data_IF_687201354823
#
_entry.id   IF_687201354823
#
_cell.length_a   1.000
_cell.length_b   1.000
_cell.length_c   1.000
_cell.angle_alpha   90.00
_cell.angle_beta   90.00
_cell.angle_gamma   90.00
#
_symmetry.space_group_name_H-M   'P 1'
#
loop_
_entity.id
_entity.type
_entity.pdbx_description
1 polymer ?
#
# COMPACT_ATOMS: atom_id res chain seq x y z
N UNK A 1 2.14 17.75 4.45
CA UNK A 1 1.54 18.34 6.42
C UNK A 1 -0.05 17.56 5.39
N UNK A 2 0.44 16.11 6.32
CA UNK A 2 -0.86 15.10 6.04
C UNK A 2 -2.37 15.45 6.26
N UNK A 3 -3.35 16.47 6.46
CA UNK A 3 -4.67 16.78 6.60
C UNK A 3 -5.26 15.24 6.95
N UNK A 4 -5.63 15.21 8.15
CA UNK A 4 -6.24 13.95 8.40
C UNK A 4 -7.47 13.17 7.92
N UNK A 5 -7.21 12.65 6.48
CA UNK A 5 -7.93 11.92 5.60
C UNK A 5 -9.23 11.27 7.19
N UNK A 6 -10.65 11.53 6.81
CA UNK A 6 -11.51 10.53 8.01
C UNK A 6 -11.04 9.37 8.24
N UNK A 7 -11.31 8.99 9.07
CA UNK A 7 -11.55 7.58 9.68
C UNK A 7 -12.73 7.04 8.89
N UNK A 8 -12.95 6.16 8.50
CA UNK A 8 -14.92 5.46 7.94
C UNK A 8 -14.97 4.75 8.92
N UNK A 9 -15.73 4.61 9.79
CA UNK A 9 -16.15 4.42 10.90
C UNK A 9 -16.86 2.98 10.14
N UNK A 10 -15.89 2.08 10.20
CA UNK A 10 -16.61 0.77 10.44
C UNK A 10 -17.02 0.02 11.43
N UNK A 11 -18.16 -0.34 11.70
CA UNK A 11 -19.44 -1.02 12.34
C UNK A 11 -18.39 -2.12 12.82
N UNK A 12 -17.61 -2.15 14.65
CA UNK A 12 -16.97 -3.67 15.01
C UNK A 12 -18.03 -4.18 15.76
N UNK A 13 -17.99 -5.30 15.79
CA UNK A 13 -18.41 -6.31 16.91
C UNK A 13 -17.28 -6.14 18.42
N UNK A 14 -17.72 -6.62 19.48
CA UNK A 14 -16.76 -6.73 20.65
C UNK A 14 -15.16 -7.64 19.87
N UNK A 15 -15.91 -8.80 19.21
CA UNK A 15 -14.57 -9.69 19.13
C UNK A 15 -13.51 -8.69 17.85
N UNK A 16 -14.23 -8.06 17.44
CA UNK A 16 -13.49 -7.21 16.37
C UNK A 16 -12.24 -6.49 16.89
N UNK A 17 -13.26 -5.53 17.77
CA UNK A 17 -12.41 -4.18 18.43
C UNK A 17 -11.72 -5.07 19.39
N UNK A 18 -11.57 -6.01 20.23
CA UNK A 18 -10.47 -7.24 20.98
C UNK A 18 -9.32 -7.50 19.60
N UNK A 19 -9.59 -7.89 18.50
CA UNK A 19 -8.77 -8.16 17.67
C UNK A 19 -7.70 -7.26 17.08
N UNK A 20 -8.45 -6.19 16.78
CA UNK A 20 -7.99 -5.04 16.22
C UNK A 20 -7.26 -4.37 17.51
N UNK A 21 -7.50 -4.62 18.67
CA UNK A 21 -6.67 -3.96 20.00
C UNK A 21 -5.58 -4.85 20.02
N UNK A 22 -5.17 -6.59 19.93
CA UNK A 22 -4.17 -6.82 19.65
C UNK A 22 -3.29 -6.62 18.57
N UNK A 23 -3.87 -6.81 17.49
CA UNK A 23 -3.01 -6.07 16.35
C UNK A 23 -2.59 -4.55 16.29
N UNK A 24 -2.84 -4.08 16.94
CA UNK A 24 -2.47 -2.28 16.97
C UNK A 24 -1.58 -2.59 17.99
N UNK A 25 -1.48 -3.68 19.33
CA UNK A 25 -0.23 -3.62 20.33
C UNK A 25 1.13 -4.20 20.10
N UNK A 26 0.73 -5.21 18.90
CA UNK A 26 1.64 -5.88 18.69
C UNK A 26 2.53 -5.12 17.09
N UNK A 27 1.62 -4.31 16.69
CA UNK A 27 2.51 -3.28 15.71
C UNK A 27 2.92 -2.06 15.99
N UNK A 28 2.58 -1.66 16.77
CA UNK A 28 2.93 -0.70 17.62
C UNK A 28 4.79 -1.18 18.58
N UNK A 29 4.15 -2.23 19.20
CA UNK A 29 5.61 -3.14 20.19
C UNK A 29 6.36 -3.37 18.62
N UNK A 30 6.20 -3.16 17.36
CA UNK A 30 7.85 -3.86 16.62
C UNK A 30 8.09 -2.31 16.22
N UNK A 31 7.14 -1.16 16.45
CA UNK A 31 8.12 -0.01 15.79
C UNK A 31 9.51 0.47 15.98
N UNK A 32 10.00 0.33 17.11
CA UNK A 32 11.60 -0.13 17.05
C UNK A 32 12.72 -1.54 16.42
N UNK A 33 11.79 -1.89 15.78
CA UNK A 33 12.32 -2.81 14.65
C UNK A 33 12.27 -2.51 12.87
N UNK A 34 13.02 -3.45 12.43
CA UNK A 34 12.64 -3.30 10.59
C UNK A 34 11.28 -3.43 10.35
N UNK A 35 10.51 -4.53 11.29
CA UNK A 35 9.15 -4.57 10.26
C UNK A 35 8.44 -3.12 9.96
N UNK A 36 7.98 -3.68 8.78
CA UNK A 36 6.91 -2.58 8.29
C UNK A 36 5.45 -3.55 7.40
N UNK A 37 4.56 -2.80 8.64
CA UNK A 37 3.27 -3.25 8.26
C UNK A 37 2.81 -2.86 6.89
N UNK A 38 2.46 -3.86 6.01
CA UNK A 38 1.79 -4.09 4.71
C UNK A 38 0.42 -4.39 4.56
N UNK A 39 -0.74 -4.49 3.42
CA UNK A 39 -1.07 -5.04 2.95
C UNK A 39 -2.45 -4.27 3.29
N UNK A 40 -3.59 -5.27 3.42
CA UNK A 40 -5.03 -4.99 4.00
C UNK A 40 -5.16 -3.88 5.36
N UNK A 41 -3.92 -4.57 6.40
CA UNK A 41 -4.21 -4.00 7.88
C UNK A 41 -3.17 -2.68 7.12
N UNK A 42 -2.61 -2.56 6.89
CA UNK A 42 -1.63 -1.57 6.82
C UNK A 42 -2.66 -0.04 6.49
N UNK A 43 -3.56 -0.45 5.57
CA UNK A 43 -4.56 0.05 5.21
C UNK A 43 -5.51 0.43 5.70
N UNK A 44 -5.85 -0.44 6.68
CA UNK A 44 -6.84 -0.02 7.91
C UNK A 44 -6.62 0.83 9.03
N UNK A 45 -5.34 0.16 9.57
CA UNK A 45 -4.49 0.98 10.90
C UNK A 45 -3.81 2.40 10.35
N UNK A 46 -3.79 2.86 9.16
CA UNK A 46 -2.60 3.89 8.86
C UNK A 46 -3.08 5.09 7.84
N UNK A 47 -4.48 4.21 7.05
CA UNK A 47 -4.90 5.31 5.99
C UNK A 47 -5.94 4.93 5.69
N UNK A 48 -6.62 4.27 6.81
CA UNK A 48 -8.17 4.69 7.10
C UNK A 48 -9.44 3.78 6.36
N UNK A 49 -8.91 2.55 5.54
CA UNK A 49 -9.85 1.72 5.03
C UNK A 49 -10.64 1.29 5.98
N UNK A 50 -11.77 1.26 4.61
CA UNK A 50 -13.54 1.59 5.41
C UNK A 50 -14.24 -0.21 5.50
N UNK A 51 -13.12 -1.09 5.46
CA UNK A 51 -13.67 -2.27 6.21
C UNK A 51 -12.36 -2.72 7.15
N UNK A 52 -12.90 -3.96 7.76
CA UNK A 52 -12.19 -4.43 9.08
C UNK A 52 -11.19 -5.31 8.11
N UNK A 53 -9.87 -5.22 8.43
CA UNK A 53 -9.11 -6.35 7.82
C UNK A 53 -8.09 -6.79 9.63
N UNK A 54 -7.72 -8.33 9.19
CA UNK A 54 -7.81 -9.57 10.11
C UNK A 54 -6.81 -10.08 10.36
N UNK A 55 -5.76 -9.79 9.06
CA UNK A 55 -4.37 -10.16 9.21
C UNK A 55 -2.97 -9.02 9.42
N UNK A 56 -1.90 -9.63 9.71
CA UNK A 56 -0.65 -8.58 9.84
C UNK A 56 0.07 -9.49 8.65
N UNK A 57 0.31 -8.16 7.71
CA UNK A 57 1.35 -8.75 7.31
C UNK A 57 2.64 -7.91 7.28
N UNK A 58 3.88 -8.30 7.41
CA UNK A 58 4.82 -7.45 7.23
C UNK A 58 6.04 -7.28 6.33
N UNK A 59 7.03 -6.34 5.64
CA UNK A 59 8.45 -7.00 5.17
C UNK A 59 9.27 -6.46 6.18
N UNK A 60 10.24 -7.22 6.67
CA UNK A 60 11.64 -6.65 7.16
C UNK A 60 12.84 -7.82 6.57
N UNK A 61 13.86 -6.65 6.38
CA UNK A 61 15.03 -6.95 6.01
C UNK A 61 15.91 -7.96 6.84
N UNK A 62 15.59 -8.56 8.03
CA UNK A 62 16.45 -9.46 8.68
C UNK A 62 15.32 -9.89 9.61
N UNK A 63 16.11 -11.45 10.12
CA UNK A 63 15.04 -12.02 11.35
C UNK A 63 14.97 -11.06 12.68
N UNK A 64 14.13 -11.36 13.43
CA UNK A 64 14.01 -10.62 14.75
C UNK A 64 13.49 -11.48 15.91
N UNK A 65 13.69 -11.70 16.77
CA UNK A 65 13.04 -12.41 17.63
C UNK A 65 11.23 -12.25 18.10
N UNK A 66 10.91 -13.07 17.50
CA UNK A 66 9.18 -12.04 16.91
C UNK A 66 8.28 -13.09 18.35
N UNK A 67 8.53 -14.24 18.42
CA UNK A 67 7.79 -14.51 19.39
C UNK A 67 7.95 -14.01 20.37
N UNK A 68 9.02 -13.32 21.01
CA UNK A 68 9.16 -12.30 22.58
C UNK A 68 8.56 -11.20 22.37
N UNK A 69 8.27 -10.61 21.08
CA UNK A 69 8.12 -9.23 20.62
C UNK A 69 6.43 -9.50 20.73
N UNK A 70 5.85 -10.24 20.11
CA UNK A 70 4.14 -11.33 19.85
C UNK A 70 3.94 -10.84 22.03
N UNK A 71 4.42 -11.82 22.56
CA UNK A 71 4.22 -12.45 23.71
C UNK A 71 4.05 -11.10 24.81
N UNK A 72 5.68 -10.09 24.50
CA UNK A 72 5.39 -8.66 25.29
C UNK A 72 4.29 -7.63 24.54
N UNK A 73 3.69 -7.97 23.82
CA UNK A 73 2.90 -7.18 23.21
C UNK A 73 1.27 -7.27 23.52
N UNK A 74 0.94 -8.81 24.30
CA UNK A 74 -0.16 -8.33 24.74
C UNK A 74 -0.89 -7.24 25.56
N UNK A 75 -2.03 -7.31 25.26
CA UNK A 75 -2.79 -6.21 26.24
C UNK A 75 -3.81 -6.75 27.01
N UNK A 76 -3.55 -6.00 28.31
CA UNK A 76 -4.61 -6.21 29.13
C UNK A 76 -6.18 -6.76 28.31
N UNK A 77 -6.40 -7.70 28.64
CA UNK A 77 -8.12 -8.37 28.20
C UNK A 77 -7.95 -9.18 27.45
N UNK A 78 -6.78 -9.65 26.92
CA UNK A 78 -6.38 -10.55 25.88
C UNK A 78 -5.69 -11.38 26.63
N UNK A 79 -6.01 -12.99 26.40
CA UNK A 79 -4.93 -14.08 27.29
C UNK A 79 -4.30 -14.81 25.54
N UNK A 80 -3.37 -14.59 25.74
CA UNK A 80 -2.62 -15.44 24.71
C UNK A 80 -2.55 -16.99 24.87
N UNK A 81 -2.69 -18.16 23.99
CA UNK A 81 -3.07 -19.65 24.66
C UNK A 81 -1.86 -19.77 23.92
N UNK A 82 -1.19 -19.88 22.60
CA UNK A 82 -0.28 -20.51 21.75
C UNK A 82 0.13 -19.82 20.68
N UNK A 83 1.23 -19.72 20.37
CA UNK A 83 1.99 -19.31 18.94
C UNK A 83 2.54 -20.24 18.01
N UNK A 84 1.70 -20.73 17.09
CA UNK A 84 1.55 -21.66 16.17
C UNK A 84 2.68 -21.64 15.02
N UNK A 85 4.02 -21.98 14.72
CA UNK A 85 4.80 -22.05 13.51
C UNK A 85 4.55 -22.74 12.81
N UNK A 86 3.73 -21.62 11.57
CA UNK A 86 3.46 -22.68 10.10
C UNK A 86 4.42 -22.95 9.31
N UNK A 87 5.50 -21.71 9.59
CA UNK A 87 6.46 -21.69 8.63
C UNK A 87 7.28 -20.46 8.87
N UNK A 88 8.60 -21.30 8.93
CA UNK A 88 9.75 -20.32 9.39
C UNK A 88 11.34 -20.85 8.86
N UNK A 89 11.54 -20.14 7.67
CA UNK A 89 12.57 -19.97 6.59
C UNK A 89 13.06 -19.04 6.32
N UNK A 90 14.00 -18.81 5.39
CA UNK A 90 14.99 -17.53 5.18
C UNK A 90 13.69 -16.50 4.18
N UNK A 91 13.12 -16.75 3.46
CA UNK A 91 12.67 -15.80 2.42
C UNK A 91 11.23 -15.25 3.48
N UNK A 92 10.40 -16.35 4.31
CA UNK A 92 9.22 -15.95 4.89
C UNK A 92 8.90 -16.75 6.20
N UNK A 93 8.15 -15.87 7.34
CA UNK A 93 8.12 -16.45 8.68
C UNK A 93 6.24 -16.46 8.41
N UNK A 94 5.42 -17.41 8.97
CA UNK A 94 3.85 -17.58 8.77
C UNK A 94 4.18 -17.84 10.25
N UNK A 95 2.79 -17.54 10.77
CA UNK A 95 2.67 -17.75 12.78
C UNK A 95 1.08 -17.80 12.75
N UNK A 96 0.45 -18.73 13.45
CA UNK A 96 -0.77 -18.24 13.90
C UNK A 96 -0.61 -17.95 15.32
N UNK A 97 -1.45 -16.82 15.55
CA UNK A 97 -1.28 -16.30 17.35
C UNK A 97 -2.60 -16.79 18.01
N UNK A 98 -2.85 -18.11 18.36
CA UNK A 98 -4.46 -17.98 19.14
C UNK A 98 -3.74 -17.70 20.26
N UNK A 99 -5.42 -16.94 20.67
CA UNK A 99 -5.73 -16.06 21.37
C UNK A 99 -7.50 -16.10 22.46
N UNK A 100 -7.55 -15.85 23.32
CA UNK A 100 -9.10 -15.71 23.57
C UNK A 100 -9.12 -14.35 24.51
N UNK A 101 -10.09 -13.93 24.71
CA UNK A 101 -10.67 -12.55 26.07
C UNK A 101 -11.07 -12.66 27.25
N UNK A 102 -11.15 -12.15 28.06
CA UNK A 102 -11.57 -12.14 29.33
C UNK A 102 -12.87 -12.47 29.19
N UNK A 103 -13.54 -11.81 28.10
CA UNK A 103 -15.30 -11.97 28.28
C UNK A 103 -15.42 -12.69 27.02
N UNK A 104 -14.60 -13.35 26.23
CA UNK A 104 -15.24 -14.30 25.49
C UNK A 104 -14.01 -15.34 25.72
N UNK A 105 -14.19 -16.62 25.94
CA UNK A 105 -13.43 -18.01 26.10
C UNK A 105 -13.14 -18.80 25.09
N UNK A 106 -14.00 -18.43 23.53
CA UNK A 106 -13.78 -19.26 22.42
C UNK A 106 -12.52 -18.47 21.30
N UNK A 107 -11.57 -19.83 21.50
CA UNK A 107 -10.14 -19.74 20.90
C UNK A 107 -10.71 -18.38 19.39
N UNK A 108 -9.48 -17.56 19.15
CA UNK A 108 -9.66 -16.64 17.93
C UNK A 108 -8.20 -16.62 17.65
N UNK A 109 -8.00 -16.83 16.51
CA UNK A 109 -6.53 -16.80 15.54
C UNK A 109 -6.21 -15.28 14.69
N UNK A 110 -5.48 -14.72 15.08
CA UNK A 110 -4.95 -13.44 14.31
C UNK A 110 -3.53 -14.24 13.69
N UNK A 111 -3.33 -14.21 12.08
CA UNK A 111 -2.56 -14.68 11.18
C UNK A 111 -1.62 -13.34 10.89
N UNK A 112 -0.43 -13.79 11.61
CA UNK A 112 1.05 -13.22 10.93
C UNK A 112 1.92 -13.56 10.04
N UNK A 113 2.39 -12.94 8.95
CA UNK A 113 3.17 -13.31 8.19
C UNK A 113 4.51 -11.81 7.98
N UNK A 114 5.51 -12.75 7.21
CA UNK A 114 7.03 -11.65 7.37
C UNK A 114 7.29 -12.27 6.03
N UNK A 115 7.48 -11.36 5.23
CA UNK A 115 8.48 -11.63 4.15
C UNK A 115 10.10 -10.88 4.07
N UNK A 116 11.01 -11.83 3.90
CA UNK A 116 12.00 -11.19 4.15
C UNK A 116 12.78 -11.12 2.64
N UNK A 117 11.75 -11.19 1.78
CA UNK A 117 12.66 -10.78 0.43
C UNK A 117 12.10 -9.04 0.52
N UNK A 118 12.66 -8.42 -0.56
CA UNK A 118 12.63 -7.23 -1.01
C UNK A 118 12.24 -6.33 0.02
N UNK A 119 12.49 -6.48 1.13
CA UNK A 119 11.79 -5.03 2.34
C UNK A 119 12.42 -4.00 1.50
N UNK A 120 11.78 -2.78 2.15
CA UNK A 120 11.29 -1.14 1.65
C UNK A 120 13.11 -0.56 2.12
N UNK A 121 13.54 -0.09 1.39
CA UNK A 121 14.36 0.67 2.23
C UNK A 121 14.08 1.92 3.19
N UNK A 122 14.47 2.15 4.20
CA UNK A 122 14.27 3.53 5.23
C UNK A 122 13.39 4.40 4.62
N UNK A 123 13.88 5.01 3.94
CA UNK A 123 13.13 6.03 3.15
C UNK A 123 11.83 5.73 2.48
N UNK A 124 11.33 4.60 2.15
CA UNK A 124 10.20 4.29 1.61
C UNK A 124 9.43 4.14 2.97
N UNK A 125 9.69 4.05 4.27
CA UNK A 125 8.57 3.84 5.37
C UNK A 125 7.95 5.10 6.15
N UNK A 126 6.83 5.03 5.91
CA UNK A 126 5.71 6.20 6.70
C UNK A 126 6.19 5.66 8.19
N UNK A 127 5.69 6.35 8.92
CA UNK A 127 5.36 6.49 10.45
C UNK A 127 4.23 7.25 11.10
N UNK A 128 2.94 6.12 11.11
CA UNK A 128 1.71 6.49 11.13
C UNK A 128 1.38 6.44 12.48
N UNK A 129 0.71 7.48 13.71
CA UNK A 129 0.45 6.57 14.72
C UNK A 129 1.69 6.10 15.75
N UNK A 130 2.65 6.42 15.55
CA UNK A 130 3.71 5.16 16.09
C UNK A 130 3.91 4.18 15.71
N UNK A 131 3.39 3.74 14.53
CA UNK A 131 3.20 2.28 13.64
C UNK A 131 4.49 2.48 12.09
N UNK A 132 5.34 1.17 11.82
CA UNK A 132 6.24 1.72 11.15
C UNK A 132 5.18 0.78 9.43
N UNK A 133 4.91 1.32 8.76
CA UNK A 133 3.97 1.19 7.46
C UNK A 133 4.26 1.80 6.26
N UNK A 134 4.48 1.18 5.48
CA UNK A 134 4.39 0.64 3.57
C UNK A 134 3.53 2.02 3.48
N UNK A 135 4.39 2.36 2.07
CA UNK A 135 3.85 3.60 1.72
C UNK A 135 2.30 3.15 0.67
N UNK A 136 1.76 4.36 0.45
CA UNK A 136 0.80 3.37 -0.57
C UNK A 136 0.75 3.42 -1.80
N UNK A 137 2.19 3.28 -2.52
CA UNK A 137 2.91 2.90 -3.85
C UNK A 137 2.97 1.64 -4.14
N UNK A 138 3.79 1.53 -2.38
CA UNK A 138 3.99 -0.16 -2.33
C UNK A 138 3.09 -1.04 -2.20
N UNK A 139 2.01 -0.07 -1.52
CA UNK A 139 0.38 -1.24 -1.30
C UNK A 139 0.08 -1.23 -2.73
N UNK A 140 -0.16 -0.04 -3.44
CA UNK A 140 -0.86 -0.34 -4.91
C UNK A 140 -0.88 -1.49 -5.73
N UNK A 141 0.91 -1.52 -6.03
CA UNK A 141 1.78 -2.25 -6.47
C UNK A 141 1.63 -3.68 -6.04
N UNK A 142 1.51 -4.21 -4.99
CA UNK A 142 1.54 -5.67 -4.20
C UNK A 142 0.47 -5.93 -4.26
N UNK A 143 -0.85 -5.13 -4.52
CA UNK A 143 -2.34 -5.43 -5.13
C UNK A 143 -2.24 -5.54 -6.29
N UNK A 144 -1.98 -5.23 -7.05
CA UNK A 144 -2.12 -5.35 -8.96
C UNK A 144 -1.06 -6.79 -9.35
N UNK A 145 0.06 -7.16 -8.30
CA UNK A 145 0.45 -8.04 -8.55
C UNK A 145 0.06 -9.11 -8.08
N UNK A 146 -0.76 -9.11 -7.21
CA UNK A 146 -1.55 -10.31 -6.19
C UNK A 146 -3.00 -10.50 -7.02
N UNK A 147 -3.66 -9.57 -7.35
CA UNK A 147 -4.98 -9.96 -8.20
C UNK A 147 -5.06 -10.17 -9.76
N UNK A 148 -3.67 -9.34 -10.11
CA UNK A 148 -3.43 -8.97 -11.96
C UNK A 148 -2.19 -9.63 -12.78
N UNK A 149 -0.90 -8.99 -12.02
CA UNK A 149 0.30 -8.97 -13.14
C UNK A 149 1.67 -9.80 -12.61
N UNK A 150 1.53 -10.65 -11.17
CA UNK A 150 2.19 -10.82 -10.46
C UNK A 150 2.45 -12.44 -11.13
N UNK A 151 3.61 -13.07 -10.10
CA UNK A 151 3.52 -14.49 -10.78
C UNK A 151 2.59 -15.38 -10.05
N UNK A 152 2.03 -15.09 -9.17
CA UNK A 152 0.84 -16.02 -7.91
C UNK A 152 0.01 -15.11 -7.92
N UNK A 153 -1.30 -14.76 -8.99
CA UNK A 153 -2.07 -13.85 -8.87
C UNK A 153 -3.62 -14.59 -8.42
N UNK A 154 -4.53 -14.06 -7.27
CA UNK A 154 -5.28 -14.55 -6.95
C UNK A 154 -6.39 -13.67 -7.33
N UNK A 155 -7.73 -14.85 -7.01
CA UNK A 155 -8.87 -13.73 -6.97
C UNK A 155 -9.56 -13.96 -5.73
N UNK A 156 -9.39 -12.35 -4.89
CA UNK A 156 -9.95 -12.53 -4.24
C UNK A 156 -10.75 -10.97 -3.96
N UNK A 157 -11.88 -10.85 -3.65
CA UNK A 157 -12.51 -9.96 -3.63
C UNK A 157 -12.01 -8.59 -3.14
N UNK A 158 -11.46 -8.75 -1.96
CA UNK A 158 -11.01 -7.74 -0.84
C UNK A 158 -9.69 -7.06 -2.01
N UNK A 159 -9.12 -8.04 -2.87
CA UNK A 159 -8.17 -6.65 -3.71
C UNK A 159 -8.85 -5.72 -4.92
N UNK A 160 -10.60 -6.10 -5.04
CA UNK A 160 -10.70 -5.46 -6.05
C UNK A 160 -11.40 -4.57 -5.21
N UNK A 161 -11.98 -4.60 -3.73
CA UNK A 161 -12.23 -3.43 -2.76
C UNK A 161 -11.03 -2.39 -2.31
N UNK A 162 -9.97 -2.79 -2.09
CA UNK A 162 -9.07 -2.13 -1.58
C UNK A 162 -8.24 -1.57 -3.13
N UNK A 163 -8.22 -1.52 -4.41
CA UNK A 163 -8.34 -1.20 -5.38
C UNK A 163 -8.79 0.49 -5.53
N UNK A 164 -10.35 0.09 -5.31
CA UNK A 164 -10.79 1.00 -5.57
C UNK A 164 -11.15 2.12 -4.19
N UNK A 165 -10.89 1.83 -3.22
CA UNK A 165 -10.30 2.57 -1.84
C UNK A 165 -9.78 3.38 -2.26
N UNK A 166 -8.27 3.19 -2.85
CA UNK A 166 -6.75 3.79 -3.34
C UNK A 166 -7.45 4.59 -4.22
N UNK A 167 -8.19 3.90 -5.69
CA UNK A 167 -8.10 4.83 -7.01
C UNK A 167 -8.92 6.12 -6.19
N UNK A 168 -10.44 6.26 -5.35
CA UNK A 168 -10.87 6.63 -4.98
C UNK A 168 -10.60 8.10 -4.07
N UNK A 169 -9.97 7.42 -2.93
CA UNK A 169 -9.01 8.33 -1.53
C UNK A 169 -7.29 8.77 -2.01
N UNK A 170 -6.97 7.82 -2.74
CA UNK A 170 -5.14 8.54 -2.61
C UNK A 170 -5.21 8.22 -4.46
N UNK A 171 -5.65 9.10 -5.20
CA UNK A 171 -5.23 9.07 -6.79
C UNK A 171 -3.71 9.29 -7.33
N UNK A 172 -3.54 10.35 -6.01
CA UNK A 172 -2.19 11.49 -6.40
C UNK A 172 -1.17 10.30 -5.98
N UNK A 173 -1.12 8.94 -5.60
CA UNK A 173 -0.15 8.09 -5.32
C UNK A 173 0.16 7.06 -6.41
N UNK A 174 -0.72 7.45 -7.34
CA UNK A 174 -0.85 6.55 -8.83
C UNK A 174 0.38 7.06 -9.37
N UNK A 175 1.31 6.17 -10.56
CA UNK A 175 2.24 7.25 -11.10
C UNK A 175 1.83 6.71 -12.17
N UNK A 176 2.73 6.96 -13.20
CA UNK A 176 1.72 6.14 -14.86
C UNK A 176 2.05 4.83 -15.34
N UNK A 177 2.56 4.10 -14.39
CA UNK A 177 2.85 2.63 -14.73
C UNK A 177 1.50 1.81 -13.72
N UNK A 178 1.55 2.39 -11.99
CA UNK A 178 0.08 2.10 -11.13
C UNK A 178 -0.81 2.08 -12.06
N UNK A 179 -1.16 3.14 -12.65
CA UNK A 179 -2.56 4.15 -13.58
C UNK A 179 -2.49 3.00 -14.51
N UNK A 180 -1.40 2.53 -15.21
CA UNK A 180 -1.85 1.97 -16.28
C UNK A 180 -2.13 0.12 -16.69
N UNK A 181 -1.56 -0.26 -15.32
CA UNK A 181 -1.93 -1.51 -14.97
C UNK A 181 -3.04 -1.67 -14.26
N UNK A 182 -3.47 -0.87 -13.53
CA UNK A 182 -5.09 -0.62 -12.73
C UNK A 182 -6.16 -0.73 -13.68
N UNK A 183 -6.05 0.47 -14.50
CA UNK A 183 -6.30 0.67 -15.96
C UNK A 183 -7.11 -0.79 -16.64
N UNK A 184 -5.65 -1.36 -16.83
CA UNK A 184 -6.10 -2.89 -18.11
C UNK A 184 -6.90 -3.94 -16.74
N UNK A 185 -6.41 -3.90 -15.25
CA UNK A 185 -7.01 -4.66 -14.46
C UNK A 185 -8.93 -4.18 -14.53
N UNK A 186 -9.09 -3.21 -14.68
CA UNK A 186 -10.44 -3.04 -14.82
C UNK A 186 -11.05 -2.59 -15.89
N UNK A 187 -10.98 -2.75 -17.16
CA UNK A 187 -11.02 -2.37 -18.23
C UNK A 187 -12.11 -2.96 -18.90
N UNK A 188 -12.76 -4.62 -17.88
CA UNK A 188 -13.81 -5.10 -18.26
C UNK A 188 -14.75 -5.62 -16.97
N UNK A 189 -15.87 -4.56 -16.44
CA UNK A 189 -16.21 -4.21 -15.12
C UNK A 189 -17.36 -5.54 -15.26
N UNK A 190 -17.89 -6.27 -15.97
CA UNK A 190 -18.49 -7.24 -15.96
C UNK A 190 -17.35 -8.48 -16.11
N UNK A 191 -16.17 -8.65 -16.29
CA UNK A 191 -15.64 -9.64 -16.12
C UNK A 191 -15.53 -9.60 -14.92
N UNK A 192 -15.07 -8.40 -13.76
CA UNK A 192 -15.00 -8.33 -12.49
C UNK A 192 -15.91 -8.84 -11.88
N UNK A 193 -17.05 -8.20 -12.29
CA UNK A 193 -18.66 -9.16 -11.58
C UNK A 193 -18.15 -10.47 -11.50
N UNK A 194 -18.12 -10.98 -12.78
CA UNK A 194 -18.47 -12.24 -12.74
C UNK A 194 -17.21 -13.15 -11.55
N UNK A 195 -15.85 -12.66 -11.95
CA UNK A 195 -14.73 -13.47 -11.30
C UNK A 195 -14.80 -13.10 -10.05
N UNK A 196 -15.77 -11.95 -9.47
CA UNK A 196 -15.42 -11.89 -8.00
C UNK A 196 -16.87 -12.39 -7.13
N UNK A 197 -18.09 -12.70 -7.77
CA UNK A 197 -19.42 -12.35 -7.33
C UNK A 197 -19.76 -13.63 -6.20
N UNK A 198 -18.40 -14.63 -6.63
CA UNK A 198 -19.10 -15.75 -5.30
C UNK A 198 -18.05 -15.18 -4.09
N UNK A 199 -17.10 -14.73 -4.00
CA UNK A 199 -15.88 -14.67 -3.08
C UNK A 199 -16.79 -13.26 -2.46
N UNK A 200 -17.14 -12.57 -3.10
CA UNK A 200 -18.18 -11.32 -2.14
C UNK A 200 -18.70 -11.96 -1.47
N UNK A 201 -19.96 -12.55 -2.25
CA UNK A 201 -20.89 -13.09 -1.24
C UNK A 201 -20.63 -14.43 0.01
N UNK A 202 -19.32 -15.06 0.21
CA UNK A 202 -18.91 -15.61 1.03
C UNK A 202 -18.07 -15.39 1.96
N UNK A 203 -17.11 -13.63 1.59
CA UNK A 203 -16.44 -13.06 2.19
C UNK A 203 -17.38 -12.00 3.52
N UNK A 204 -17.06 -12.44 4.91
CA UNK A 204 -18.19 -11.98 5.96
C UNK A 204 -17.79 -10.45 5.81
N UNK A 205 -16.37 -9.81 5.36
CA UNK A 205 -15.38 -8.91 5.70
C UNK A 205 -16.37 -7.90 4.33
N UNK A 206 -16.87 -8.04 3.70
CA UNK A 206 -17.55 -7.77 2.18
C UNK A 206 -18.90 -7.51 1.96
N UNK A 207 -19.90 -8.76 2.16
CA UNK A 207 -21.21 -9.26 1.99
C UNK A 207 -22.42 -7.85 2.75
N UNK A 208 -21.74 -7.44 3.44
CA UNK A 208 -22.70 -6.57 3.47
C UNK A 208 -22.85 -5.12 2.87
N UNK A 209 -21.59 -4.58 2.76
CA UNK A 209 -20.72 -3.69 2.41
C UNK A 209 -20.31 -3.16 0.79
N UNK A 210 -19.97 -4.09 0.47
CA UNK A 210 -19.68 -3.99 -0.59
C UNK A 210 -20.70 -4.55 -2.18
N UNK A 211 -20.75 -3.18 -2.66
CA UNK A 211 -22.17 -3.29 -3.90
C UNK A 211 -20.86 -3.81 -5.14
N UNK A 212 -20.79 -5.23 -5.68
CA UNK A 212 -19.60 -5.10 -6.56
C UNK A 212 -20.19 -4.90 -8.16
N UNK A 213 -21.07 -4.83 -7.95
CA UNK A 213 -21.32 -4.10 -9.81
C UNK A 213 -21.22 -2.26 -10.00
N UNK A 214 -21.43 -1.41 -8.67
CA UNK A 214 -20.69 0.01 -8.90
C UNK A 214 -19.49 -0.21 -8.24
N UNK A 215 -18.73 -1.36 -7.73
CA UNK A 215 -17.32 -0.96 -7.46
C UNK A 215 -16.72 -1.65 -8.85
N UNK A 216 -16.96 -2.00 -9.18
CA UNK A 216 -16.34 -2.68 -10.33
C UNK A 216 -16.46 -1.38 -11.71
N UNK A 217 -17.72 -1.17 -11.67
CA UNK A 217 -18.07 0.50 -12.70
C UNK A 217 -16.88 1.36 -12.39
N UNK A 218 -17.26 2.15 -11.20
CA UNK A 218 -16.59 2.76 -10.36
C UNK A 218 -15.17 2.49 -10.92
N UNK A 219 -14.75 1.75 -10.13
CA UNK A 219 -13.20 1.72 -10.40
C UNK A 219 -12.72 1.50 -11.79
N UNK A 220 -13.85 1.04 -12.93
CA UNK A 220 -13.26 1.08 -14.31
C UNK A 220 -12.63 2.44 -14.79
N UNK A 221 -14.23 3.91 -14.67
CA UNK A 221 -13.68 4.60 -14.80
C UNK A 221 -12.92 5.37 -14.33
N UNK A 222 -12.75 5.20 -12.81
CA UNK A 222 -11.57 6.16 -11.62
C UNK A 222 -10.06 5.46 -12.23
N UNK A 223 -9.77 4.68 -12.82
CA UNK A 223 -8.13 4.20 -13.92
C UNK A 223 -8.10 4.65 -14.77
N UNK A 224 -9.66 4.70 -15.56
CA UNK A 224 -9.06 5.75 -16.90
C UNK A 224 -9.18 7.07 -16.69
N UNK A 225 -9.29 7.92 -15.70
CA UNK A 225 -9.23 8.93 -15.44
C UNK A 225 -8.17 9.53 -14.73
N UNK A 226 -7.62 8.69 -13.91
CA UNK A 226 -6.44 8.91 -13.70
C UNK A 226 -5.26 8.55 -14.02
N UNK A 227 -5.14 7.74 -15.53
CA UNK A 227 -4.25 7.20 -16.33
C UNK A 227 -4.28 8.66 -17.48
N UNK A 228 -5.41 9.39 -18.13
CA UNK A 228 -5.44 9.79 -18.59
C UNK A 228 -4.95 11.64 -18.18
N UNK A 229 -5.36 11.85 -16.86
CA UNK A 229 -4.65 12.99 -16.01
C UNK A 229 -3.04 12.99 -16.55
N UNK A 230 -2.28 11.68 -15.61
CA UNK A 230 -1.11 11.73 -16.10
C UNK A 230 -0.81 11.44 -17.21
N UNK A 231 -0.88 11.20 -18.12
CA UNK A 231 -0.85 11.12 -19.79
C UNK A 231 -0.61 12.76 -20.05
N UNK A 232 -1.80 13.71 -19.75
CA UNK A 232 -1.97 14.76 -19.92
C UNK A 232 -0.47 15.54 -18.85
N UNK A 233 -0.50 15.09 -17.87
CA UNK A 233 1.02 15.68 -17.24
C UNK A 233 2.28 15.74 -17.94
N UNK A 234 2.26 14.26 -18.25
CA UNK A 234 3.57 13.96 -18.84
C UNK A 234 3.73 14.79 -19.79
N UNK A 235 2.83 14.65 -21.30
CA UNK A 235 2.75 15.44 -22.65
C UNK A 235 3.25 17.20 -22.13
N UNK A 236 2.83 17.91 -21.04
CA UNK A 236 2.61 19.38 -20.71
C UNK A 236 4.02 18.97 -20.62
N UNK A 237 4.79 18.63 -19.46
CA UNK A 237 5.90 18.30 -18.69
C UNK A 237 7.35 18.34 -20.19
N UNK A 238 6.88 17.16 -21.13
CA UNK A 238 7.61 17.29 -21.96
C UNK A 238 7.51 18.71 -23.05
N UNK A 239 6.87 19.17 -23.25
CA UNK A 239 6.47 20.48 -23.61
C UNK A 239 7.11 21.71 -23.52
N UNK A 240 6.71 21.67 -22.03
CA UNK A 240 7.81 22.44 -21.31
C UNK A 240 9.06 22.57 -21.51
N UNK A 241 9.57 21.39 -21.24
CA UNK A 241 11.34 20.92 -21.64
C UNK A 241 11.97 21.11 -22.34
N UNK A 242 10.96 21.06 -23.57
CA UNK A 242 11.34 21.24 -25.62
C UNK A 242 11.21 22.95 -25.41
N UNK A 243 10.36 23.62 -24.57
CA UNK A 243 10.72 25.04 -25.42
C UNK A 243 11.65 25.86 -24.18
N UNK A 244 12.16 24.91 -23.05
CA UNK A 244 13.45 25.41 -22.17
C UNK A 244 14.57 25.36 -22.93
N UNK A 245 14.55 24.27 -23.21
CA UNK A 245 15.67 23.40 -24.12
C UNK A 245 16.04 24.23 -25.56
N UNK A 246 14.67 24.47 -26.36
CA UNK A 246 15.15 25.53 -27.14
C UNK A 246 15.77 27.01 -26.82
N UNK A 247 15.29 27.52 -25.83
CA UNK A 247 15.35 28.86 -25.24
C UNK A 247 17.27 29.29 -24.77
N UNK A 248 17.59 27.61 -24.32
CA UNK A 248 19.19 27.41 -23.95
C UNK A 248 20.16 27.45 -24.83
N UNK A 249 19.67 27.14 -26.05
CA UNK A 249 20.45 26.98 -27.40
C UNK A 249 20.60 28.26 -28.30
N UNK A 250 19.50 29.07 -28.07
CA UNK A 250 19.97 30.28 -28.62
C UNK A 250 20.35 31.23 -27.95
N UNK A 251 21.15 31.15 -27.28
CA UNK A 251 22.21 32.20 -26.47
C UNK A 251 23.49 32.11 -26.37
N UNK A 252 23.70 31.24 -27.93
CA UNK A 252 25.11 30.66 -28.30
C UNK A 252 25.50 31.36 -29.51
N UNK A 253 24.87 32.20 -30.55
CA UNK A 253 24.71 32.64 -31.50
C UNK A 253 25.19 34.05 -31.62
N UNK A 254 26.24 34.58 -31.80
CA UNK A 254 26.56 36.04 -32.79
C UNK A 254 27.42 36.69 -31.33
N UNK A 255 28.64 36.63 -31.39
CA UNK A 255 29.71 38.37 -31.25
C UNK A 255 30.61 38.13 -32.59
N UNK A 256 30.06 38.82 -34.04
CA UNK A 256 31.49 38.95 -34.72
C UNK A 256 31.69 40.42 -35.06
N UNK A 257 33.12 40.36 -35.02
CA UNK A 257 34.40 41.38 -35.42
C UNK A 257 33.99 42.62 -33.97
N UNK A 258 35.52 42.89 -33.85
CA UNK A 258 36.84 43.66 -34.58
C UNK A 258 37.78 43.64 -34.11
N UNK A 259 39.06 43.68 -34.80
CA UNK A 259 40.19 43.83 -34.67
C UNK A 259 40.25 45.54 -33.43
N UNK A 260 41.32 45.83 -33.07
CA UNK A 260 42.74 46.25 -33.15
C UNK A 260 44.12 46.34 -32.29
N UNK A 261 45.02 46.65 -33.03
CA UNK A 261 46.15 47.00 -31.78
C UNK A 261 47.03 46.52 -31.20
N UNK A 262 48.37 45.60 -31.71
CA UNK A 262 49.59 45.46 -30.66
C UNK A 262 50.01 47.41 -31.25
N UNK A 263 51.15 46.93 -30.30
CA UNK A 263 52.08 47.87 -30.02
C UNK A 263 53.70 46.54 -29.74
N UNK A 264 54.69 46.61 -30.60
CA UNK A 264 55.76 46.33 -29.76
C UNK A 264 56.63 47.87 -29.46
N UNK A 265 57.11 47.48 -28.34
CA UNK A 265 59.03 47.61 -28.02
C UNK A 265 59.44 48.19 -26.33
N UNK A 266 60.40 46.94 -26.52
CA UNK A 266 61.38 47.92 -25.35
C UNK A 266 61.18 47.68 -24.08
N UNK A 267 61.93 47.61 -22.70
CA UNK A 267 62.85 47.05 -22.68
C UNK A 267 63.03 45.65 -22.13
#
# INVERSE_FOLDING_TARGET
MDSKKPHYRVSLSEQALNHEKLMRAIVKNLADTPMVLKGGTALYLGYGLNRFSEDLDFDCHKKINLLDRVKSAIPNGIILNDIHIKKDADSVGRYMVRYATKDNKEEQTLKLEISYRDAPKESEINVIEGMRIAKIERIIDNKLCACFDGEHTRTKARDLFDLHFLAKHYEEHFNLDLASRLKDFSKDPDKLVSDYLVDVKLDALLNQIMDLEETALELGVMAQLIHKKLEKQSHSLNALQEQQGYSNNDNSLDNPNENTYTPKRRR
#
